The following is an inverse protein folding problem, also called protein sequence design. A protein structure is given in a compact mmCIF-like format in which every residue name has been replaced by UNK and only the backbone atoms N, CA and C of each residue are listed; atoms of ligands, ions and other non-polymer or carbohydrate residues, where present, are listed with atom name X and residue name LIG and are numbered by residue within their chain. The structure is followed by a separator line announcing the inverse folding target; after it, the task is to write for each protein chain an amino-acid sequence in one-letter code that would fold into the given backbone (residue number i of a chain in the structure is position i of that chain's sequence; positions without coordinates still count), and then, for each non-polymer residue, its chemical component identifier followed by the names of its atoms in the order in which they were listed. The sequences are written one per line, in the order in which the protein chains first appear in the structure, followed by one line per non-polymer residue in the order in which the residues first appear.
data_IF_307815960986
#
_entry.id   IF_307815960986
#
_cell.length_a   1.000
_cell.length_b   1.000
_cell.length_c   1.000
_cell.angle_alpha   90.00
_cell.angle_beta   90.00
_cell.angle_gamma   90.00
#
_symmetry.space_group_name_H-M   'P 1'
#
loop_
_entity.id
_entity.type
_entity.pdbx_description
1 polymer ?
#
# COMPACT_ATOMS: atom_id res chain seq x y z
N UNK A 1 6.43 -9.65 5.93
CA UNK A 1 6.86 -11.12 6.08
C UNK A 1 5.69 -11.44 7.74
N UNK A 2 5.24 -10.27 9.24
CA UNK A 2 4.28 -10.93 9.78
C UNK A 2 3.16 -10.92 9.82
N UNK A 3 2.17 -10.32 8.57
CA UNK A 3 0.93 -10.45 8.65
C UNK A 3 0.53 -12.26 7.71
N UNK A 4 1.58 -12.16 7.13
CA UNK A 4 1.59 -14.01 6.57
C UNK A 4 1.64 -14.92 7.20
N UNK A 5 2.63 -14.40 8.47
CA UNK A 5 2.79 -15.15 9.49
C UNK A 5 1.24 -15.82 10.46
N UNK A 6 0.16 -14.59 10.99
CA UNK A 6 -0.54 -14.79 11.95
C UNK A 6 -1.88 -14.64 10.88
N UNK A 7 -2.10 -14.63 10.07
CA UNK A 7 -3.45 -14.43 8.96
C UNK A 7 -2.77 -15.52 7.80
N UNK A 8 -4.28 -16.02 7.27
CA UNK A 8 -3.98 -17.31 5.83
C UNK A 8 -4.05 -16.03 4.93
N UNK A 9 -3.12 -15.34 4.30
CA UNK A 9 -3.20 -13.85 3.54
C UNK A 9 -3.49 -14.81 1.69
N UNK A 10 -4.84 -14.54 1.60
CA UNK A 10 -4.74 -14.73 -0.12
C UNK A 10 -5.21 -13.66 -1.14
N UNK A 11 -4.42 -14.40 -2.16
CA UNK A 11 -4.37 -12.85 -3.23
C UNK A 11 -5.82 -12.61 -3.55
N UNK A 12 -5.74 -10.93 -3.93
CA UNK A 12 -7.19 -10.49 -4.09
C UNK A 12 -6.59 -9.65 -5.62
N UNK A 13 -7.82 -9.97 -6.14
CA UNK A 13 -7.99 -9.33 -7.71
C UNK A 13 -7.61 -7.57 -8.00
N UNK A 14 -6.51 -7.72 -8.42
CA UNK A 14 -6.22 -5.90 -8.42
C UNK A 14 -6.74 -5.95 -10.25
N UNK A 15 -7.31 -4.58 -10.15
CA UNK A 15 -7.70 -4.12 -11.75
C UNK A 15 -6.59 -4.30 -12.70
N UNK A 16 -6.86 -4.46 -14.20
CA UNK A 16 -5.67 -4.56 -15.03
C UNK A 16 -4.93 -3.61 -15.24
N UNK A 17 -3.56 -3.80 -15.15
CA UNK A 17 -3.02 -2.51 -15.25
C UNK A 17 -2.26 -1.14 -14.36
N UNK A 18 -2.77 -1.86 -12.92
CA UNK A 18 -3.04 -1.44 -11.16
C UNK A 18 -2.22 -1.89 -10.76
N UNK A 19 -1.23 -3.55 -11.02
CA UNK A 19 -0.59 -4.32 -10.06
C UNK A 19 0.84 -3.95 -10.43
N UNK A 20 0.89 -3.17 -11.65
CA UNK A 20 2.51 -2.87 -12.18
C UNK A 20 2.15 -1.88 -13.23
N UNK A 21 3.04 -0.13 -13.21
CA UNK A 21 2.49 0.41 -13.84
C UNK A 21 4.08 1.31 -13.68
N UNK A 22 4.43 1.77 -15.08
CA UNK A 22 5.60 2.46 -15.13
C UNK A 22 5.28 4.46 -15.58
N UNK A 23 5.09 4.87 -15.02
CA UNK A 23 5.13 6.67 -15.34
C UNK A 23 6.38 6.99 -16.32
N UNK A 24 5.86 7.26 -17.40
CA UNK A 24 6.70 8.51 -18.45
C UNK A 24 6.55 9.78 -18.36
N UNK A 25 5.53 9.98 -17.63
CA UNK A 25 5.49 11.79 -17.21
C UNK A 25 6.53 11.85 -15.98
N UNK A 26 7.40 13.23 -16.90
CA UNK A 26 8.46 13.81 -15.33
C UNK A 26 9.46 13.82 -16.37
N UNK A 27 10.94 14.31 -15.42
CA UNK A 27 11.94 13.72 -15.81
C UNK A 27 12.84 12.40 -15.56
N UNK A 28 12.03 11.86 -14.41
CA UNK A 28 12.66 10.33 -14.12
C UNK A 28 11.12 9.64 -14.02
N UNK A 29 11.68 8.45 -14.92
CA UNK A 29 10.59 7.46 -14.65
C UNK A 29 10.02 6.81 -13.55
N UNK A 30 8.71 6.69 -12.99
CA UNK A 30 8.08 6.28 -11.94
C UNK A 30 7.88 5.35 -11.43
N UNK A 31 7.59 3.79 -10.73
CA UNK A 31 7.79 2.49 -10.76
C UNK A 31 6.60 2.27 -9.60
N UNK A 32 5.17 2.10 -10.38
CA UNK A 32 3.78 1.74 -9.29
C UNK A 32 4.03 0.21 -9.48
N UNK A 33 4.00 0.24 -7.90
CA UNK A 33 3.61 -1.58 -7.71
C UNK A 33 2.26 -1.44 -7.07
N UNK A 34 1.04 -2.51 -7.12
CA UNK A 34 0.42 -2.95 -6.14
C UNK A 34 0.14 -3.91 -5.70
N UNK A 35 -0.12 -4.08 -4.09
CA UNK A 35 -0.57 -5.84 -3.92
C UNK A 35 -1.95 -5.97 -3.29
N UNK A 36 -2.23 -6.55 -2.96
CA UNK A 36 -4.23 -6.95 -2.70
C UNK A 36 -4.22 -8.09 -1.96
N UNK A 37 -4.47 -7.89 -0.85
CA UNK A 37 -4.64 -9.00 -0.21
C UNK A 37 -6.27 -9.69 0.71
N UNK A 38 -6.22 -10.42 1.58
CA UNK A 38 -7.55 -10.73 1.73
C UNK A 38 -8.00 -12.26 2.37
N UNK A 39 -8.40 -12.11 3.82
CA UNK A 39 -7.92 -13.77 4.46
C UNK A 39 -9.80 -13.34 5.15
N UNK A 40 -10.07 -14.60 6.24
CA UNK A 40 -11.53 -14.23 7.28
C UNK A 40 -11.57 -13.05 8.23
N UNK A 41 -10.03 -12.65 8.39
CA UNK A 41 -10.55 -11.50 9.39
C UNK A 41 -10.47 -10.56 8.66
N UNK A 42 -10.25 -10.10 7.70
CA UNK A 42 -9.47 -8.68 6.41
C UNK A 42 -10.00 -9.06 5.68
N UNK A 43 -11.20 -8.30 4.91
CA UNK A 43 -11.74 -8.15 3.78
C UNK A 43 -11.18 -7.71 2.77
N UNK A 44 -9.78 -7.10 2.96
CA UNK A 44 -9.19 -6.22 2.02
C UNK A 44 -8.28 -5.71 2.66
N UNK A 45 -6.63 -5.58 2.15
CA UNK A 45 -5.08 -4.92 2.65
C UNK A 45 -4.73 -4.72 1.38
N UNK A 46 -4.94 -3.54 1.20
CA UNK A 46 -4.38 -2.83 -0.54
C UNK A 46 -2.76 -1.99 0.10
N UNK A 47 -1.57 -2.61 -0.88
CA UNK A 47 -0.55 -1.93 -0.50
C UNK A 47 -0.12 -1.47 -2.18
N UNK A 48 0.32 -0.16 -2.21
CA UNK A 48 0.56 0.29 -3.14
C UNK A 48 2.45 1.47 -2.86
N UNK A 49 3.17 0.91 -3.63
CA UNK A 49 4.43 1.59 -3.35
C UNK A 49 5.13 2.26 -4.58
N UNK A 50 5.17 3.50 -4.89
CA UNK A 50 5.64 3.82 -5.66
C UNK A 50 7.23 4.19 -5.57
N UNK A 51 8.27 4.23 -6.96
CA UNK A 51 9.41 4.26 -6.60
C UNK A 51 9.77 5.38 -7.50
N UNK A 52 10.73 6.56 -7.11
CA UNK A 52 10.99 7.52 -8.55
C UNK A 52 12.67 7.77 -8.36
N UNK A 53 12.77 6.76 -7.43
CA UNK A 53 14.70 6.81 -7.17
C UNK A 53 14.60 8.28 -6.03
N UNK A 54 15.71 8.80 -6.11
CA UNK A 54 16.18 9.63 -5.35
C UNK A 54 14.96 11.15 -4.97
N UNK A 55 14.43 11.06 -6.62
CA UNK A 55 13.15 12.30 -5.89
C UNK A 55 12.33 12.16 -4.82
N UNK A 56 11.45 10.54 -4.90
CA UNK A 56 10.60 10.08 -4.14
C UNK A 56 10.59 9.31 -3.99
N UNK A 57 10.19 8.50 -3.20
CA UNK A 57 9.50 7.23 -2.55
C UNK A 57 8.49 7.01 -1.64
N UNK A 58 6.86 6.27 -1.68
CA UNK A 58 6.00 6.71 -1.28
C UNK A 58 5.42 5.23 -1.45
N UNK A 59 5.07 5.27 0.07
CA UNK A 59 4.29 3.60 0.51
C UNK A 59 2.99 4.25 1.43
N UNK A 60 1.78 3.66 0.66
CA UNK A 60 0.53 3.94 1.14
C UNK A 60 -0.32 2.68 1.59
N UNK A 61 -0.58 2.16 2.22
CA UNK A 61 -1.56 1.33 2.93
C UNK A 61 -2.66 1.20 3.29
N UNK A 62 -3.78 0.59 3.27
CA UNK A 62 -5.20 0.51 4.54
C UNK A 62 -5.17 -0.97 4.44
N UNK A 63 -5.82 -1.06 5.47
CA UNK A 63 -6.16 -2.70 5.86
C UNK A 63 -7.58 -2.47 6.66
N UNK A 64 -8.31 -2.84 6.18
CA UNK A 64 -10.05 -3.83 6.32
C UNK A 64 -9.94 -4.54 6.88
N UNK A 65 -10.67 -4.75 8.02
CA UNK A 65 -11.13 -5.32 8.95
C UNK A 65 -12.34 -6.05 8.40
N UNK A 66 -12.68 -7.30 8.78
CA UNK A 66 -13.99 -7.78 8.14
C UNK A 66 -15.39 -6.99 8.85
N UNK A 67 -16.62 -7.10 8.37
CA UNK A 67 -17.53 -5.84 8.61
C UNK A 67 -17.94 -6.71 10.34
N UNK A 68 -17.67 -8.19 10.38
CA UNK A 68 -17.97 -8.91 11.85
C UNK A 68 -17.46 -8.25 13.00
N UNK A 69 -16.57 -7.74 12.81
CA UNK A 69 -15.78 -7.08 13.56
C UNK A 69 -15.84 -5.54 13.83
N UNK A 70 -16.50 -4.98 14.92
CA UNK A 70 -16.10 -3.68 15.42
C UNK A 70 -14.41 -3.24 15.38
N UNK A 71 -14.11 -3.00 14.32
CA UNK A 71 -12.44 -2.54 14.47
C UNK A 71 -12.53 -1.37 13.33
N UNK A 72 -11.90 -0.48 13.90
CA UNK A 72 -11.17 0.85 12.78
C UNK A 72 -10.09 0.23 11.78
N UNK A 73 -10.12 0.86 11.20
CA UNK A 73 -9.30 1.11 9.58
C UNK A 73 -8.09 1.34 10.23
N UNK A 74 -6.85 0.68 9.40
CA UNK A 74 -5.78 0.76 10.05
C UNK A 74 -5.20 1.89 8.75
N UNK A 75 -5.21 3.07 8.61
CA UNK A 75 -4.22 3.78 7.65
C UNK A 75 -2.87 4.05 7.56
N UNK A 76 -2.33 3.94 6.46
CA UNK A 76 -0.20 4.25 6.48
C UNK A 76 -0.06 4.67 5.11
N UNK A 77 0.34 6.05 5.48
CA UNK A 77 0.87 7.02 4.47
C UNK A 77 2.00 7.17 4.72
N UNK A 78 3.19 6.77 4.40
CA UNK A 78 4.53 7.33 4.42
C UNK A 78 5.04 7.92 2.66
N UNK A 79 5.61 9.27 2.66
CA UNK A 79 6.14 10.05 1.81
C UNK A 79 7.01 10.41 2.25
N UNK A 80 8.27 10.24 0.89
CA UNK A 80 9.86 10.21 1.10
C UNK A 80 10.03 11.44 -0.48
N UNK A 81 10.52 12.53 -0.28
CA UNK A 81 10.56 13.57 -0.95
C UNK A 81 12.01 14.20 -1.15
N UNK A 82 12.97 13.72 -1.73
CA UNK A 82 14.25 14.23 -2.55
C UNK A 82 14.87 13.13 -0.57
N UNK A 83 16.30 13.89 0.14
CA UNK A 83 16.51 13.63 1.32
C UNK A 83 16.29 14.02 2.16
N UNK A 84 15.46 15.01 1.90
CA UNK A 84 14.91 15.95 3.56
C UNK A 84 13.96 15.65 3.68
N UNK A 85 12.78 15.92 2.79
CA UNK A 85 11.18 15.95 3.57
C UNK A 85 10.46 14.58 3.39
N UNK A 86 10.36 13.94 4.59
CA UNK A 86 9.48 13.45 4.65
C UNK A 86 7.69 13.13 5.54
N UNK A 87 7.02 12.84 4.80
CA UNK A 87 5.85 12.85 5.68
C UNK A 87 5.05 11.97 6.01
N UNK A 88 5.06 11.50 7.46
CA UNK A 88 4.35 10.33 7.83
C UNK A 88 2.97 10.17 8.47
N UNK A 89 1.85 9.73 7.70
CA UNK A 89 0.31 9.44 8.62
C UNK A 89 0.89 7.72 9.00
N UNK A 90 -0.05 7.82 10.25
CA UNK A 90 -0.28 6.14 10.52
C UNK A 90 -1.98 6.69 11.38
N UNK A 91 -2.75 5.59 11.13
CA UNK A 91 -3.75 5.75 12.08
C UNK A 91 -4.79 4.89 11.88
N UNK A 92 -5.84 4.77 13.10
CA UNK A 92 -6.78 3.72 13.12
C UNK A 92 -8.24 4.72 12.94
N UNK A 93 -8.66 4.60 11.64
CA UNK A 93 -10.08 5.61 11.53
C UNK A 93 -11.22 4.72 11.75
#
# INVERSE_FOLDING_TARGET
MQLFQRFDLQNRTIPSGLELNVSDRGRHPATIRSWCYQCQELRKIRYTYIDAGEASQIFNSVIYPNHCYDLPLLGIDFLSFGKIKNLIGLDFQ
#
